data_IF_105283978462
#
_entry.id   IF_105283978462
#
_cell.length_a   1.000
_cell.length_b   1.000
_cell.length_c   1.000
_cell.angle_alpha   90.00
_cell.angle_beta   90.00
_cell.angle_gamma   90.00
#
_symmetry.space_group_name_H-M   'P 1'
#
loop_
_entity.id
_entity.type
_entity.pdbx_description
1 polymer ?
#
# COMPACT_ATOMS: atom_id res chain seq x y z
N UNK A 1 25.50 -53.56 -84.61
CA UNK A 1 24.93 -53.31 -82.80
C UNK A 1 25.60 -54.44 -82.49
N UNK A 2 26.85 -54.37 -81.59
CA UNK A 2 27.28 -54.04 -80.17
C UNK A 2 26.30 -54.70 -79.24
N UNK A 3 26.32 -55.82 -78.34
CA UNK A 3 27.79 -56.40 -77.94
C UNK A 3 27.93 -57.29 -76.87
N UNK A 4 28.94 -58.29 -77.07
CA UNK A 4 29.53 -58.98 -76.04
C UNK A 4 31.14 -58.90 -75.77
N UNK A 5 31.26 -58.73 -74.73
CA UNK A 5 31.45 -59.99 -73.92
C UNK A 5 31.49 -59.80 -72.06
N UNK A 6 31.30 -61.08 -71.43
CA UNK A 6 32.38 -61.53 -70.33
C UNK A 6 31.99 -61.73 -69.01
N UNK A 7 32.22 -62.67 -68.20
CA UNK A 7 31.91 -63.08 -66.98
C UNK A 7 32.67 -62.78 -65.86
N UNK A 8 32.46 -62.75 -64.78
CA UNK A 8 32.86 -63.00 -63.13
C UNK A 8 31.71 -63.05 -62.04
N UNK A 9 32.15 -64.33 -61.46
CA UNK A 9 32.98 -64.91 -60.23
C UNK A 9 32.99 -64.79 -59.23
N UNK A 10 32.72 -65.69 -58.46
CA UNK A 10 32.87 -65.87 -56.85
C UNK A 10 31.95 -65.14 -56.06
N UNK A 11 31.40 -66.69 -54.67
CA UNK A 11 31.67 -66.90 -53.67
C UNK A 11 30.11 -66.19 -52.63
N UNK A 12 29.41 -66.85 -51.89
CA UNK A 12 29.37 -66.99 -50.71
C UNK A 12 29.65 -65.82 -49.69
N UNK A 13 28.30 -65.94 -48.40
CA UNK A 13 27.20 -66.72 -47.47
C UNK A 13 26.83 -65.43 -47.07
N UNK A 14 25.10 -66.14 -46.76
CA UNK A 14 24.54 -66.00 -45.42
C UNK A 14 24.58 -64.45 -44.70
N UNK A 15 23.35 -64.53 -44.47
CA UNK A 15 22.78 -63.48 -43.31
C UNK A 15 21.41 -63.50 -43.24
N UNK A 16 20.21 -63.83 -42.89
CA UNK A 16 19.98 -63.53 -41.66
C UNK A 16 18.71 -62.89 -41.93
N UNK A 17 17.33 -63.15 -41.70
CA UNK A 17 15.72 -62.62 -41.65
C UNK A 17 15.30 -62.58 -40.25
N UNK A 18 15.55 -61.99 -39.16
CA UNK A 18 15.79 -61.45 -37.69
C UNK A 18 13.88 -62.08 -37.32
N UNK A 19 13.82 -62.04 -36.29
CA UNK A 19 12.80 -62.09 -35.55
C UNK A 19 11.93 -60.37 -35.84
N UNK A 20 10.34 -60.53 -35.74
CA UNK A 20 9.56 -59.46 -35.47
C UNK A 20 9.20 -59.10 -34.19
N UNK A 21 9.90 -58.03 -33.82
CA UNK A 21 10.19 -57.18 -32.70
C UNK A 21 8.58 -56.43 -32.09
N UNK A 22 8.14 -57.40 -31.29
CA UNK A 22 6.16 -55.97 -30.65
C UNK A 22 7.06 -55.40 -29.91
N UNK A 23 6.19 -53.80 -30.13
CA UNK A 23 6.82 -52.56 -29.95
C UNK A 23 6.79 -52.67 -28.39
N UNK A 24 7.67 -52.18 -27.74
CA UNK A 24 7.88 -51.97 -26.02
C UNK A 24 7.11 -50.90 -25.82
N UNK A 25 6.18 -51.38 -25.65
CA UNK A 25 5.50 -50.52 -24.19
C UNK A 25 6.44 -49.86 -23.10
N UNK A 26 6.92 -48.64 -23.47
CA UNK A 26 7.89 -48.14 -22.18
C UNK A 26 7.32 -48.46 -20.92
N UNK A 27 7.37 -49.30 -19.66
CA UNK A 27 7.45 -49.44 -18.31
C UNK A 27 7.29 -48.36 -17.84
N UNK A 28 6.53 -47.10 -17.98
CA UNK A 28 6.87 -46.00 -16.82
C UNK A 28 6.92 -46.85 -15.29
N UNK A 29 8.06 -46.29 -14.98
CA UNK A 29 8.13 -46.81 -13.60
C UNK A 29 7.47 -46.10 -12.05
N UNK A 30 6.77 -46.87 -11.18
CA UNK A 30 6.08 -46.41 -10.65
C UNK A 30 6.29 -45.38 -9.97
N UNK A 31 7.88 -45.78 -9.29
CA UNK A 31 8.50 -44.21 -9.02
C UNK A 31 8.01 -42.68 -9.75
N UNK A 32 7.97 -43.23 -11.16
CA UNK A 32 7.88 -41.75 -11.51
C UNK A 32 6.37 -41.04 -11.27
N UNK A 33 5.39 -42.27 -11.12
CA UNK A 33 4.02 -41.97 -11.09
C UNK A 33 3.83 -41.45 -9.18
N UNK A 34 4.66 -41.77 -8.36
CA UNK A 34 4.66 -41.71 -7.02
C UNK A 34 5.25 -40.29 -7.04
N UNK A 35 6.36 -39.49 -7.85
CA UNK A 35 6.91 -38.54 -7.55
C UNK A 35 5.91 -37.70 -8.36
N UNK A 36 5.32 -37.92 -9.67
CA UNK A 36 4.23 -36.92 -9.90
C UNK A 36 3.14 -36.69 -9.27
N UNK A 37 2.83 -37.30 -8.63
CA UNK A 37 1.59 -37.09 -7.62
C UNK A 37 1.56 -36.41 -6.16
N UNK A 38 3.00 -36.70 -5.69
CA UNK A 38 3.61 -35.78 -4.48
C UNK A 38 4.08 -34.79 -4.96
N UNK A 39 4.39 -34.25 -6.33
CA UNK A 39 4.45 -32.58 -6.75
C UNK A 39 3.50 -32.35 -7.06
N UNK A 40 2.49 -32.83 -8.03
CA UNK A 40 1.08 -32.27 -7.73
C UNK A 40 0.51 -31.59 -6.31
N UNK A 41 0.82 -32.39 -5.45
CA UNK A 41 0.03 -32.09 -4.05
C UNK A 41 0.73 -31.13 -3.67
N UNK A 42 2.03 -31.28 -4.06
CA UNK A 42 3.01 -29.94 -3.36
C UNK A 42 2.25 -28.66 -4.07
N UNK A 43 1.94 -28.68 -5.25
CA UNK A 43 1.42 -27.54 -6.42
C UNK A 43 -0.12 -26.97 -5.97
N UNK A 44 -0.93 -28.34 -5.72
CA UNK A 44 -2.03 -27.44 -5.08
C UNK A 44 -2.02 -27.37 -3.65
N UNK A 45 -0.98 -27.45 -2.74
CA UNK A 45 -1.06 -27.01 -1.62
C UNK A 45 -0.29 -25.44 -1.36
N UNK A 46 0.72 -25.15 -2.59
CA UNK A 46 1.33 -24.17 -2.60
C UNK A 46 0.63 -22.70 -3.25
N UNK A 47 -0.66 -23.58 -4.39
CA UNK A 47 -1.92 -22.85 -5.07
C UNK A 47 -3.08 -22.34 -4.15
N UNK A 48 -3.28 -23.15 -3.17
CA UNK A 48 -4.40 -23.02 -2.28
C UNK A 48 -3.94 -22.04 -1.12
N UNK A 49 -2.62 -21.84 -0.58
CA UNK A 49 -1.68 -20.85 0.22
C UNK A 49 -1.26 -19.95 -0.86
N UNK A 50 -1.12 -19.44 -1.37
CA UNK A 50 -1.09 -18.49 -2.33
C UNK A 50 -2.59 -17.97 -3.01
N UNK A 51 -3.54 -18.26 -3.08
CA UNK A 51 -5.01 -17.99 -2.85
C UNK A 51 -5.87 -17.65 -1.81
N UNK A 52 -5.08 -17.85 -0.70
CA UNK A 52 -5.45 -17.74 0.77
C UNK A 52 -5.07 -16.51 1.19
N UNK A 53 -3.76 -16.15 0.63
CA UNK A 53 -2.80 -14.83 0.74
C UNK A 53 -3.36 -14.01 0.38
N UNK A 54 -3.58 -13.76 -0.77
CA UNK A 54 -4.20 -12.70 -1.83
C UNK A 54 -5.57 -12.43 -0.98
N UNK A 55 -6.36 -13.31 -0.10
CA UNK A 55 -7.95 -13.12 0.06
C UNK A 55 -7.57 -12.63 1.27
N UNK A 56 -6.96 -13.17 2.40
CA UNK A 56 -6.46 -12.57 3.63
C UNK A 56 -5.80 -10.99 3.12
N UNK A 57 -4.92 -10.28 2.32
CA UNK A 57 -4.89 -9.21 1.64
C UNK A 57 -5.73 -8.35 1.29
N UNK A 58 -6.53 -9.18 0.28
CA UNK A 58 -7.71 -8.05 -0.30
C UNK A 58 -8.82 -7.96 0.54
N UNK A 59 -9.05 -8.78 1.64
CA UNK A 59 -9.77 -8.23 2.91
C UNK A 59 -9.02 -7.03 3.92
N UNK A 60 -8.22 -7.16 3.90
CA UNK A 60 -7.54 -6.15 4.91
C UNK A 60 -7.55 -4.74 4.10
N UNK A 61 -7.02 -5.12 2.94
CA UNK A 61 -7.31 -3.63 2.14
C UNK A 61 -8.58 -3.23 2.36
N UNK A 62 -9.62 -4.02 2.12
CA UNK A 62 -11.38 -3.38 2.46
C UNK A 62 -11.52 -2.73 3.53
N UNK A 63 -11.25 -3.95 4.34
CA UNK A 63 -11.31 -3.01 6.12
C UNK A 63 -10.48 -2.34 6.67
N UNK A 64 -9.54 -2.54 6.14
CA UNK A 64 -7.99 -0.81 6.58
C UNK A 64 -8.89 1.09 5.90
N UNK A 65 -8.27 1.23 7.21
CA UNK A 65 -9.21 3.03 6.80
C UNK A 65 -8.12 3.58 5.88
N UNK A 66 -8.29 4.06 4.53
CA UNK A 66 -8.05 5.02 3.52
C UNK A 66 -8.07 6.44 3.96
N UNK A 67 -7.03 7.17 4.01
CA UNK A 67 -7.25 8.36 4.06
C UNK A 67 -7.31 9.08 2.57
N UNK A 68 -8.17 9.75 2.68
CA UNK A 68 -8.80 10.53 2.16
C UNK A 68 -8.24 11.67 1.44
N UNK A 69 -6.65 11.98 2.41
CA UNK A 69 -5.46 12.46 1.48
C UNK A 69 -4.38 12.30 2.31
N UNK A 70 -3.24 11.98 1.59
CA UNK A 70 -2.24 12.54 2.54
C UNK A 70 -1.34 13.17 2.04
N UNK A 71 -0.93 14.16 3.17
CA UNK A 71 -0.12 15.42 3.25
C UNK A 71 1.33 15.22 3.26
N UNK A 72 2.03 15.55 2.33
CA UNK A 72 4.14 15.71 2.37
C UNK A 72 4.14 16.62 3.68
N UNK A 73 5.33 16.82 4.04
CA UNK A 73 6.01 17.62 4.23
C UNK A 73 6.75 18.55 3.45
N UNK A 74 6.34 20.23 4.05
CA UNK A 74 6.73 20.98 2.92
C UNK A 74 8.40 21.40 3.73
N UNK A 75 8.90 22.36 2.45
CA UNK A 75 10.32 23.08 2.95
C UNK A 75 9.97 24.03 3.56
N UNK A 76 9.41 25.02 3.70
CA UNK A 76 8.94 25.92 3.54
C UNK A 76 8.91 26.42 5.18
N UNK A 77 9.79 27.23 6.16
CA UNK A 77 9.94 28.08 7.20
C UNK A 77 8.33 28.06 7.78
N UNK A 78 8.10 28.01 8.80
CA UNK A 78 6.68 28.50 9.33
C UNK A 78 7.14 30.14 9.49
N UNK A 79 6.37 30.53 8.76
CA UNK A 79 6.01 32.32 9.01
C UNK A 79 6.01 33.20 10.42
N UNK A 80 5.73 34.31 10.25
CA UNK A 80 5.71 34.95 11.52
C UNK A 80 3.89 34.66 12.00
N UNK A 81 2.92 34.51 11.30
CA UNK A 81 1.80 34.75 11.56
C UNK A 81 1.14 33.36 12.17
N UNK A 82 2.02 32.00 11.37
CA UNK A 82 2.45 30.81 11.81
C UNK A 82 2.74 30.95 13.03
N UNK A 83 4.40 31.02 13.28
CA UNK A 83 4.69 31.26 15.13
C UNK A 83 3.82 31.64 15.58
N UNK A 84 3.09 33.59 15.37
CA UNK A 84 2.29 33.92 16.19
C UNK A 84 1.26 32.93 16.97
N UNK A 85 0.89 32.04 15.79
CA UNK A 85 -0.51 31.37 16.56
C UNK A 85 -0.29 30.45 16.85
N UNK A 86 1.17 29.37 16.53
CA UNK A 86 1.39 28.57 17.45
C UNK A 86 1.75 29.34 19.34
N UNK A 87 2.07 30.12 19.05
CA UNK A 87 3.19 30.63 20.72
C UNK A 87 1.62 31.16 21.44
N UNK A 88 0.34 31.50 20.58
CA UNK A 88 -0.30 32.01 21.80
C UNK A 88 -1.50 30.72 22.29
N UNK A 89 -1.04 29.88 21.90
CA UNK A 89 -1.78 28.35 22.70
C UNK A 89 -0.86 27.90 23.80
N UNK A 90 -0.25 28.29 24.53
CA UNK A 90 0.61 28.69 25.59
C UNK A 90 1.48 27.25 25.80
N UNK A 91 1.79 26.94 24.29
CA UNK A 91 2.89 26.29 23.94
C UNK A 91 4.44 27.10 24.16
N UNK A 92 5.30 26.36 24.57
CA UNK A 92 6.47 27.16 24.61
C UNK A 92 7.53 26.39 23.65
N UNK A 93 6.92 26.61 22.52
CA UNK A 93 7.39 25.87 21.05
C UNK A 93 8.83 25.93 20.76
N UNK A 94 9.32 24.82 20.73
CA UNK A 94 10.74 25.09 19.83
C UNK A 94 10.82 24.57 18.48
N UNK A 95 11.47 26.19 18.14
CA UNK A 95 10.95 26.60 16.68
C UNK A 95 11.79 25.55 15.99
N UNK A 96 13.02 24.93 16.32
CA UNK A 96 13.60 24.25 15.52
C UNK A 96 12.44 22.94 15.41
N UNK A 97 11.96 22.82 16.08
CA UNK A 97 10.80 21.29 15.45
C UNK A 97 9.98 21.53 15.02
N UNK A 98 9.37 22.87 14.34
CA UNK A 98 8.68 23.14 13.53
C UNK A 98 8.52 22.70 12.47
N UNK A 99 7.60 21.75 11.85
CA UNK A 99 7.55 21.13 10.40
C UNK A 99 6.03 21.70 10.18
N UNK A 100 5.13 22.18 9.02
CA UNK A 100 5.19 22.11 8.06
C UNK A 100 4.40 21.13 6.87
N UNK A 101 3.40 21.08 6.58
CA UNK A 101 2.55 20.16 5.98
C UNK A 101 2.31 20.72 5.00
N UNK A 102 1.38 20.13 3.81
CA UNK A 102 0.15 20.68 2.64
C UNK A 102 -0.58 20.32 2.91
N UNK A 103 -1.45 21.82 2.41
CA UNK A 103 -2.43 21.99 2.91
C UNK A 103 -3.61 21.25 2.47
N UNK A 104 -4.35 21.29 3.08
CA UNK A 104 -5.98 20.54 2.53
C UNK A 104 -6.91 21.45 2.72
N UNK A 105 -7.92 21.56 2.06
CA UNK A 105 -8.64 22.37 1.47
C UNK A 105 -8.74 24.13 2.75
N UNK A 106 -7.68 24.85 2.62
CA UNK A 106 -6.82 25.72 3.13
C UNK A 106 -6.87 25.24 4.52
N UNK A 107 -6.36 24.22 5.12
CA UNK A 107 -6.16 24.09 6.34
C UNK A 107 -4.79 23.23 6.31
N UNK A 108 -4.16 24.17 7.00
CA UNK A 108 -2.32 24.28 7.34
C UNK A 108 -1.72 22.91 8.64
N UNK A 109 -1.68 21.88 8.10
CA UNK A 109 -0.82 21.38 9.27
C UNK A 109 0.49 21.38 10.08
N UNK A 110 0.46 21.74 11.05
CA UNK A 110 1.89 22.09 12.02
C UNK A 110 2.30 21.17 12.64
N UNK A 111 3.19 20.32 12.42
CA UNK A 111 3.67 19.88 13.88
C UNK A 111 5.06 20.63 14.76
N UNK A 112 4.59 20.10 16.28
CA UNK A 112 5.70 20.81 16.96
C UNK A 112 6.14 20.29 18.05
N UNK A 113 7.20 20.23 18.75
CA UNK A 113 7.68 19.72 19.92
C UNK A 113 7.75 20.87 21.03
N UNK A 114 6.97 20.78 22.30
CA UNK A 114 7.05 21.84 22.94
C UNK A 114 8.49 21.28 24.10
N UNK A 115 8.64 22.63 25.17
CA UNK A 115 10.08 22.21 25.75
C UNK A 115 9.50 20.91 27.00
N UNK A 116 8.41 20.45 27.03
CA UNK A 116 8.24 19.43 28.00
C UNK A 116 7.88 17.96 26.91
N UNK A 117 8.24 18.36 26.09
CA UNK A 117 8.42 16.92 24.94
C UNK A 117 7.46 16.44 24.37
N UNK A 118 5.92 17.79 24.81
CA UNK A 118 4.99 17.16 24.25
C UNK A 118 5.16 17.49 22.59
N UNK A 119 4.36 16.13 22.04
CA UNK A 119 4.13 16.41 20.42
C UNK A 119 2.86 17.03 20.08
N UNK A 120 2.90 18.00 19.57
CA UNK A 120 2.54 18.74 19.23
C UNK A 120 1.73 18.91 17.62
N UNK A 121 0.37 18.57 17.28
CA UNK A 121 -0.57 18.63 16.05
C UNK A 121 -1.22 19.67 16.07
N UNK A 122 -1.23 20.84 15.46
CA UNK A 122 -2.29 22.03 15.05
C UNK A 122 -2.43 22.81 13.80
N UNK A 123 -3.74 22.69 13.48
CA UNK A 123 -4.68 22.99 12.67
C UNK A 123 -4.48 24.25 12.03
N UNK A 124 -4.06 24.87 11.47
CA UNK A 124 -4.61 26.64 11.32
C UNK A 124 -5.13 26.92 9.85
N UNK A 125 -6.24 27.69 10.37
CA UNK A 125 -6.64 28.17 8.93
C UNK A 125 -6.24 29.80 8.59
N UNK A 126 -5.49 29.78 7.70
CA UNK A 126 -4.22 31.58 7.56
C UNK A 126 -5.67 32.76 7.13
N UNK A 127 -6.55 32.45 6.31
CA UNK A 127 -7.85 33.48 6.20
C UNK A 127 -8.01 34.06 7.46
N UNK A 128 -8.70 33.12 8.21
CA UNK A 128 -8.84 33.61 9.81
C UNK A 128 -7.88 34.15 10.60
N UNK A 129 -6.80 33.48 10.33
CA UNK A 129 -5.67 33.70 11.56
C UNK A 129 -6.13 33.04 12.95
N UNK A 130 -6.82 31.68 12.55
CA UNK A 130 -7.18 31.14 14.01
C UNK A 130 -6.50 29.47 13.72
N UNK A 131 -6.41 28.39 14.96
CA UNK A 131 -6.23 27.38 14.64
C UNK A 131 -7.41 26.41 15.66
N UNK A 132 -7.92 25.37 14.21
CA UNK A 132 -9.05 25.41 13.81
C UNK A 132 -9.33 23.68 15.06
N UNK A 133 -7.98 23.51 15.37
CA UNK A 133 -7.82 21.70 15.69
C UNK A 133 -6.30 21.95 16.23
N UNK A 134 -6.56 21.12 17.29
CA UNK A 134 -4.81 21.27 18.12
C UNK A 134 -4.96 20.24 19.43
N UNK A 135 -4.08 19.30 19.28
CA UNK A 135 -3.89 18.43 20.11
C UNK A 135 -2.19 17.97 20.24
N UNK A 136 -1.72 17.75 21.93
CA UNK A 136 -0.69 18.06 22.06
C UNK A 136 -0.59 16.49 23.15
N UNK A 137 0.05 15.45 22.58
CA UNK A 137 0.38 14.04 23.31
C UNK A 137 1.72 13.79 23.89
N UNK A 138 2.26 13.07 24.73
CA UNK A 138 3.42 12.85 24.91
C UNK A 138 4.10 11.64 23.77
N UNK A 139 5.22 11.50 23.25
CA UNK A 139 5.87 10.71 22.38
C UNK A 139 5.19 9.06 22.81
N UNK A 140 5.57 8.71 21.18
CA UNK A 140 4.70 7.16 21.10
C UNK A 140 3.20 7.46 21.75
N UNK A 141 2.15 8.05 21.64
CA UNK A 141 0.58 8.13 21.77
C UNK A 141 0.72 8.57 20.30
N UNK A 142 -0.39 7.78 19.59
CA UNK A 142 -1.10 8.75 18.42
C UNK A 142 -1.48 9.95 18.72
N UNK A 143 -1.37 10.85 17.58
CA UNK A 143 -1.19 12.20 17.69
C UNK A 143 -2.20 12.43 16.37
N UNK A 144 -3.48 13.26 16.63
CA UNK A 144 -4.81 14.13 15.77
C UNK A 144 -5.12 14.66 16.23
N UNK A 145 -5.66 15.99 15.01
CA UNK A 145 -6.03 16.90 15.29
C UNK A 145 -7.65 16.64 14.82
N UNK A 146 -8.62 17.27 15.33
CA UNK A 146 -9.95 17.41 14.84
C UNK A 146 -10.82 18.54 14.44
N UNK A 147 -11.18 18.81 13.30
CA UNK A 147 -11.92 20.04 12.86
C UNK A 147 -13.48 19.58 12.87
N UNK A 148 -14.56 19.87 13.35
CA UNK A 148 -15.66 19.95 13.12
C UNK A 148 -16.22 21.24 11.73
N UNK A 149 -16.93 20.56 11.09
CA UNK A 149 -17.73 21.35 10.01
C UNK A 149 -19.11 21.31 10.38
N UNK A 150 -19.36 22.83 11.20
CA UNK A 150 -19.92 23.62 11.63
C UNK A 150 -20.96 24.66 11.24
N UNK A 151 -22.65 24.84 11.08
CA UNK A 151 -22.78 26.02 10.63
C UNK A 151 -22.87 27.13 10.46
N UNK A 152 -22.82 27.29 11.75
CA UNK A 152 -22.15 28.40 12.13
C UNK A 152 -20.69 29.20 12.26
N UNK A 153 -19.89 28.25 11.76
CA UNK A 153 -18.42 28.87 10.87
C UNK A 153 -18.30 29.28 9.50
N UNK A 154 -19.09 28.46 8.63
CA UNK A 154 -19.37 29.48 7.55
C UNK A 154 -18.30 29.75 6.56
N UNK A 155 -17.20 28.91 7.14
CA UNK A 155 -15.55 29.05 6.55
C UNK A 155 -16.11 28.36 4.78
N UNK A 156 -15.62 29.01 3.80
CA UNK A 156 -15.41 28.30 2.48
C UNK A 156 -14.82 27.23 2.52
N UNK A 157 -14.40 26.89 3.30
CA UNK A 157 -13.31 25.52 3.36
C UNK A 157 -13.64 24.30 3.33
N UNK A 158 -14.94 24.57 4.28
CA UNK A 158 -16.04 23.32 4.87
C UNK A 158 -17.12 23.06 3.46
N UNK A 159 -17.05 23.64 2.49
CA UNK A 159 -18.20 23.63 1.57
C UNK A 159 -18.30 22.00 0.83
N UNK A 160 -19.53 21.85 0.63
CA UNK A 160 -19.57 20.42 0.55
C UNK A 160 -19.67 19.06 1.86
N UNK A 161 -18.99 19.65 3.04
CA UNK A 161 -19.31 18.84 3.80
C UNK A 161 -20.86 18.99 4.62
N UNK A 162 -21.55 17.71 4.54
CA UNK A 162 -22.79 18.01 5.71
C UNK A 162 -22.30 18.43 7.08
N UNK A 163 -23.72 19.33 7.43
CA UNK A 163 -23.43 19.91 9.24
C UNK A 163 -22.96 19.05 10.03
N UNK A 164 -21.85 18.72 11.33
CA UNK A 164 -21.62 17.72 11.71
C UNK A 164 -20.68 16.52 11.43
N UNK A 165 -19.83 16.95 10.34
CA UNK A 165 -18.57 16.11 9.55
C UNK A 165 -17.77 16.71 10.53
N UNK A 166 -16.82 15.55 10.37
CA UNK A 166 -14.96 16.10 10.96
C UNK A 166 -14.14 15.46 10.08
N UNK A 167 -13.00 16.08 10.08
CA UNK A 167 -11.71 16.36 9.59
C UNK A 167 -10.97 16.05 10.29
N UNK A 168 -9.99 14.38 10.56
CA UNK A 168 -8.91 14.29 11.28
C UNK A 168 -7.80 14.31 10.65
N UNK A 169 -6.70 15.12 10.74
CA UNK A 169 -5.70 14.81 10.78
C UNK A 169 -4.94 14.57 11.44
N UNK A 170 -3.87 13.05 10.95
CA UNK A 170 -3.21 12.30 11.63
C UNK A 170 -2.15 12.10 11.67
N UNK A 171 -1.28 12.44 12.86
CA UNK A 171 0.41 12.50 12.36
C UNK A 171 1.08 11.28 12.14
N UNK A 172 1.91 11.54 10.70
CA UNK A 172 2.47 10.32 10.54
C UNK A 172 4.51 10.48 10.75
N UNK A 173 4.26 11.54 11.01
CA UNK A 173 5.86 11.86 11.44
C UNK A 173 6.22 12.60 10.42
N UNK A 174 6.51 12.04 9.00
CA UNK A 174 6.91 12.40 7.39
C UNK A 174 5.62 12.62 6.70
N UNK A 175 4.35 12.85 7.06
CA UNK A 175 2.82 12.66 6.69
C UNK A 175 1.87 13.01 7.31
N UNK A 176 0.99 14.02 6.97
CA UNK A 176 -0.26 13.68 7.79
C UNK A 176 -1.34 13.02 7.46
N UNK A 177 -1.80 11.99 7.43
CA UNK A 177 -2.78 11.42 7.13
C UNK A 177 -4.20 12.07 7.28
N UNK A 178 -5.60 12.29 6.25
CA UNK A 178 -6.71 12.90 6.36
C UNK A 178 -7.47 12.17 5.90
N UNK A 179 -9.08 12.32 7.30
CA UNK A 179 -10.03 11.18 7.15
C UNK A 179 -10.94 12.37 7.24
N UNK A 180 -12.00 12.19 6.44
CA UNK A 180 -13.43 12.97 6.57
C UNK A 180 -14.59 11.96 7.06
N UNK A 181 -14.91 12.19 7.86
CA UNK A 181 -16.04 11.39 8.42
C UNK A 181 -17.27 12.43 8.34
N UNK A 182 -18.23 12.03 7.83
CA UNK A 182 -19.52 12.85 6.96
C UNK A 182 -20.38 12.51 8.26
N UNK A 183 -21.16 13.95 8.98
CA UNK A 183 -22.21 13.27 9.46
C UNK A 183 -23.28 12.60 9.19
N UNK A 184 -23.87 11.78 10.16
CA UNK A 184 -25.04 10.68 10.01
C UNK A 184 -26.38 11.85 9.57
N UNK A 185 -26.72 11.41 8.63
CA UNK A 185 -27.95 12.35 8.21
C UNK A 185 -28.79 11.60 8.64
N UNK A 186 -29.62 13.01 9.78
CA UNK A 186 -30.59 12.14 10.54
C UNK A 186 -31.67 12.72 9.61
N UNK A 187 -31.97 11.44 9.23
CA UNK A 187 -33.43 11.25 8.40
C UNK A 187 -34.97 12.24 8.82
#
# INVERSE_FOLDING_TARGET
>A
MSGSPSPSGADRPAAGTGPAVPPGGTSRSPWQRLTATRARRSFFLAGTLAIFLVLVNSVAWLVAPHPDATLRLITDSPDTVVLSLLGFLGADVDRSSVRGYEQYRGFEPWFSVEKQGQHCLMVVERSTRMVDGANCVPPGVDLFADIGAWPVLGNDYLEGLPDGSIIRFHYRGNSVDVFVYPASESG
#
